data_IF_870211538429
#
_entry.id   IF_870211538429
#
_cell.length_a   1.000
_cell.length_b   1.000
_cell.length_c   1.000
_cell.angle_alpha   90.00
_cell.angle_beta   90.00
_cell.angle_gamma   90.00
#
_symmetry.space_group_name_H-M   'P 1'
#
loop_
_entity.id
_entity.type
_entity.pdbx_description
1 polymer ?
#
# COMPACT_ATOMS: atom_id res chain seq x y z
N UNK A 1 11.66 -8.73 46.29
CA UNK A 1 12.62 -8.29 45.11
C UNK A 1 12.74 -9.58 44.25
N UNK A 2 11.38 -9.48 43.33
CA UNK A 2 11.45 -10.35 42.12
C UNK A 2 12.25 -10.21 40.48
N UNK A 3 12.99 -11.35 40.14
CA UNK A 3 14.08 -11.08 39.73
C UNK A 3 13.50 -11.91 37.90
N UNK A 4 13.31 -10.43 37.31
CA UNK A 4 12.57 -11.52 36.06
C UNK A 4 13.90 -11.80 35.17
N UNK A 5 13.56 -13.13 35.04
CA UNK A 5 14.78 -13.71 33.75
C UNK A 5 13.74 -13.47 32.69
N UNK A 6 14.84 -12.98 31.45
CA UNK A 6 14.58 -12.42 30.26
C UNK A 6 15.14 -14.20 29.36
N UNK A 7 14.18 -14.30 28.57
CA UNK A 7 14.51 -15.57 27.63
C UNK A 7 15.20 -15.19 26.45
N UNK A 8 16.15 -15.48 26.87
CA UNK A 8 17.45 -15.51 25.73
C UNK A 8 17.05 -16.35 24.30
N UNK A 9 16.31 -15.92 23.41
CA UNK A 9 15.98 -16.58 22.16
C UNK A 9 16.98 -17.23 21.37
N UNK A 10 17.97 -18.08 21.58
CA UNK A 10 18.78 -18.45 20.96
C UNK A 10 18.00 -19.31 19.74
N UNK A 11 18.08 -18.66 18.26
CA UNK A 11 17.91 -19.45 17.51
C UNK A 11 18.85 -20.39 16.90
N UNK A 12 18.30 -21.97 17.19
CA UNK A 12 19.39 -22.95 16.85
C UNK A 12 18.34 -23.36 15.52
N UNK A 13 19.31 -23.18 14.54
CA UNK A 13 19.66 -24.73 13.80
C UNK A 13 18.61 -24.94 12.57
N UNK A 14 18.98 -23.60 11.56
CA UNK A 14 18.78 -24.35 9.78
C UNK A 14 19.69 -26.35 9.68
N UNK A 15 19.28 -26.44 9.37
CA UNK A 15 19.48 -28.15 9.63
C UNK A 15 20.14 -28.22 8.33
N UNK A 16 21.13 -28.14 7.57
CA UNK A 16 22.56 -28.39 6.81
C UNK A 16 21.93 -30.42 6.42
N UNK A 17 20.92 -30.45 5.25
CA UNK A 17 20.81 -31.87 4.93
C UNK A 17 22.29 -31.91 4.15
N UNK A 18 23.33 -33.21 4.46
CA UNK A 18 24.43 -33.49 4.22
C UNK A 18 23.52 -34.55 3.12
N UNK A 19 23.19 -34.24 2.10
CA UNK A 19 23.54 -35.71 1.25
C UNK A 19 24.47 -36.56 0.73
N UNK A 20 24.90 -37.86 1.78
CA UNK A 20 25.96 -38.18 1.73
C UNK A 20 25.58 -39.42 -0.12
N UNK A 21 26.29 -38.61 -1.26
CA UNK A 21 26.50 -39.46 -2.22
C UNK A 21 27.75 -40.29 -1.87
N UNK A 22 27.29 -41.81 -1.71
CA UNK A 22 28.72 -42.59 -1.77
C UNK A 22 27.77 -43.70 -2.99
N UNK A 23 29.42 -43.90 -3.63
CA UNK A 23 29.14 -45.03 -4.95
C UNK A 23 30.16 -44.46 -5.94
N UNK A 24 31.06 -44.33 -6.11
CA UNK A 24 31.84 -45.35 -6.23
C UNK A 24 31.60 -46.26 -7.85
N UNK A 25 32.41 -45.57 -8.82
CA UNK A 25 31.77 -46.07 -9.95
C UNK A 25 32.40 -45.07 -10.91
N UNK A 26 33.76 -45.94 -11.70
CA UNK A 26 34.22 -45.70 -13.43
C UNK A 26 33.53 -44.73 -14.33
N UNK A 27 33.74 -43.44 -14.38
CA UNK A 27 32.92 -42.74 -15.50
C UNK A 27 34.04 -41.64 -15.94
N UNK A 28 35.42 -41.42 -15.90
CA UNK A 28 36.43 -41.14 -16.48
C UNK A 28 36.08 -39.81 -17.93
N UNK A 29 35.29 -40.35 -18.41
CA UNK A 29 35.18 -40.32 -19.80
C UNK A 29 34.21 -39.02 -20.02
N UNK A 30 33.16 -39.02 -19.20
CA UNK A 30 32.08 -37.34 -19.64
C UNK A 30 32.36 -36.56 -19.03
N UNK A 31 33.39 -36.29 -18.51
CA UNK A 31 33.99 -34.92 -18.14
C UNK A 31 34.41 -33.81 -19.21
N UNK A 32 35.10 -34.53 -20.19
CA UNK A 32 35.81 -34.32 -21.66
C UNK A 32 35.02 -32.97 -22.55
N UNK A 33 33.81 -33.49 -22.75
CA UNK A 33 32.93 -33.01 -23.25
C UNK A 33 31.69 -31.78 -22.63
N UNK A 34 32.07 -31.37 -21.44
CA UNK A 34 31.37 -30.25 -20.74
C UNK A 34 32.19 -29.43 -20.94
N UNK A 35 33.59 -28.73 -21.17
CA UNK A 35 34.60 -27.34 -21.37
C UNK A 35 34.41 -27.63 -22.95
N UNK A 36 33.27 -27.56 -23.55
CA UNK A 36 33.59 -26.71 -24.68
C UNK A 36 31.92 -26.43 -25.83
N UNK A 37 31.09 -25.99 -25.21
CA UNK A 37 30.23 -25.53 -25.54
C UNK A 37 29.79 -23.46 -24.58
N UNK A 38 30.43 -22.65 -25.33
CA UNK A 38 29.83 -21.67 -25.08
C UNK A 38 30.14 -20.71 -23.46
N UNK A 39 31.42 -20.93 -23.51
CA UNK A 39 32.08 -19.69 -22.66
C UNK A 39 32.34 -18.77 -23.44
N UNK A 40 31.36 -17.97 -24.41
CA UNK A 40 31.15 -16.47 -24.88
C UNK A 40 31.37 -15.48 -23.56
N UNK A 41 31.89 -14.27 -23.70
CA UNK A 41 32.46 -14.18 -21.93
C UNK A 41 30.85 -13.35 -22.37
N UNK A 42 30.14 -13.62 -21.27
CA UNK A 42 28.85 -12.75 -21.15
C UNK A 42 30.01 -11.43 -20.15
N UNK A 43 30.04 -10.21 -21.54
CA UNK A 43 29.91 -9.14 -21.94
C UNK A 43 28.87 -9.22 -20.90
N UNK A 44 29.03 -8.70 -19.41
CA UNK A 44 28.78 -8.47 -18.30
C UNK A 44 28.28 -6.72 -18.80
N UNK A 45 27.17 -6.53 -19.59
CA UNK A 45 26.62 -4.92 -20.13
C UNK A 45 26.84 -4.59 -19.03
N UNK A 46 27.65 -3.61 -18.67
CA UNK A 46 28.16 -2.38 -17.16
C UNK A 46 26.99 -1.59 -17.84
N UNK A 47 26.15 -1.72 -16.98
CA UNK A 47 25.11 -0.83 -17.26
C UNK A 47 25.57 0.84 -17.07
N UNK A 48 25.47 1.49 -17.56
CA UNK A 48 26.13 2.80 -17.75
C UNK A 48 26.15 3.42 -16.28
N UNK A 49 26.93 3.78 -15.71
CA UNK A 49 26.98 4.30 -14.64
C UNK A 49 26.02 5.53 -13.78
N UNK A 50 24.94 5.67 -14.13
CA UNK A 50 24.05 6.50 -14.05
C UNK A 50 23.12 5.90 -13.05
N UNK A 51 23.95 6.09 -11.71
CA UNK A 51 22.86 5.65 -10.63
C UNK A 51 21.47 6.03 -10.20
N UNK A 52 21.19 7.12 -10.46
CA UNK A 52 20.06 8.29 -10.84
C UNK A 52 19.13 7.39 -11.88
N UNK A 53 19.65 6.97 -13.13
CA UNK A 53 18.05 6.00 -14.09
C UNK A 53 17.96 4.55 -13.00
N UNK A 54 18.80 4.23 -12.55
CA UNK A 54 18.13 2.66 -11.61
C UNK A 54 17.46 3.18 -11.09
N UNK A 55 17.50 4.23 -10.25
CA UNK A 55 16.81 4.55 -9.03
C UNK A 55 15.29 5.49 -9.49
N UNK A 56 15.21 5.97 -10.52
CA UNK A 56 14.26 6.40 -10.95
C UNK A 56 13.30 5.60 -11.72
N UNK A 57 14.08 4.00 -12.28
CA UNK A 57 13.33 2.88 -12.73
C UNK A 57 13.04 2.04 -11.92
N UNK A 58 13.54 2.22 -10.67
CA UNK A 58 12.94 1.59 -9.46
C UNK A 58 12.10 1.79 -8.85
N UNK A 59 11.59 3.43 -8.37
CA UNK A 59 10.49 3.88 -8.10
C UNK A 59 9.55 3.70 -9.27
N UNK A 60 9.35 4.41 -10.64
CA UNK A 60 8.81 4.52 -11.78
C UNK A 60 7.96 2.91 -11.71
N UNK A 61 8.51 2.11 -11.69
CA UNK A 61 8.01 0.40 -11.32
C UNK A 61 7.12 0.17 -10.07
N UNK A 62 7.88 0.84 -8.82
CA UNK A 62 7.38 0.99 -7.74
C UNK A 62 5.98 1.66 -7.59
N UNK A 63 5.97 2.63 -8.43
CA UNK A 63 4.81 3.85 -8.34
C UNK A 63 3.83 3.16 -9.69
N UNK A 64 4.15 2.75 -10.76
CA UNK A 64 3.39 2.92 -11.76
C UNK A 64 2.43 1.15 -11.81
N UNK A 65 2.60 0.16 -11.06
CA UNK A 65 2.44 -1.09 -10.91
C UNK A 65 1.56 -0.56 -10.20
N UNK A 66 1.63 -0.61 -8.82
CA UNK A 66 0.58 0.05 -7.59
C UNK A 66 -0.47 1.19 -8.13
N UNK A 67 0.31 2.64 -8.58
CA UNK A 67 -1.16 3.67 -9.36
C UNK A 67 -2.06 2.78 -10.53
N UNK A 68 -1.85 2.27 -11.27
CA UNK A 68 -2.49 1.42 -12.12
C UNK A 68 -3.24 0.44 -11.75
N UNK A 69 -2.85 -0.41 -10.69
CA UNK A 69 -4.15 -0.83 -10.03
C UNK A 69 -5.36 0.08 -8.98
N UNK A 70 -4.48 1.21 -8.82
CA UNK A 70 -5.85 2.06 -7.61
C UNK A 70 -6.04 2.71 -9.29
N UNK A 71 -5.86 2.81 -10.04
CA UNK A 71 -6.76 3.91 -10.87
C UNK A 71 -7.90 2.73 -11.49
N UNK A 72 -7.38 1.16 -11.81
CA UNK A 72 -8.78 0.15 -12.14
C UNK A 72 -9.57 0.23 -11.45
N UNK A 73 -9.00 0.03 -9.58
CA UNK A 73 -10.14 -0.23 -9.03
C UNK A 73 -10.73 0.73 -8.92
N UNK A 74 -10.48 2.16 -8.59
CA UNK A 74 -11.44 3.42 -7.92
C UNK A 74 -12.20 3.99 -9.56
N UNK A 75 -10.98 4.59 -10.88
CA UNK A 75 -11.18 5.56 -11.41
C UNK A 75 -11.64 4.85 -13.03
N UNK A 76 -11.11 3.57 -13.30
CA UNK A 76 -11.34 3.04 -14.75
C UNK A 76 -12.81 2.76 -14.15
N UNK A 77 -13.74 3.33 -15.77
CA UNK A 77 -14.97 2.66 -15.90
C UNK A 77 -15.24 1.36 -16.38
N UNK A 78 -15.85 0.56 -16.26
CA UNK A 78 -16.08 -0.75 -16.62
C UNK A 78 -17.09 -1.24 -17.35
N UNK A 79 -18.12 -0.41 -17.53
CA UNK A 79 -19.18 0.20 -18.20
C UNK A 79 -20.64 -0.70 -17.30
N UNK A 80 -21.67 -0.79 -17.90
CA UNK A 80 -23.17 -1.33 -17.28
C UNK A 80 -22.86 -2.43 -16.05
N UNK A 81 -21.93 -3.37 -16.37
CA UNK A 81 -22.47 -4.86 -15.39
C UNK A 81 -21.80 -4.35 -13.54
N UNK A 82 -22.14 -5.85 -12.78
CA UNK A 82 -21.62 -6.27 -11.37
C UNK A 82 -19.87 -5.57 -11.47
N UNK A 83 -19.13 -4.78 -11.36
CA UNK A 83 -18.25 -5.45 -11.24
C UNK A 83 -17.51 -5.36 -9.81
N UNK A 84 -16.68 -6.51 -9.96
CA UNK A 84 -15.98 -6.47 -8.75
C UNK A 84 -15.44 -5.66 -7.65
N UNK A 85 -15.05 -4.52 -8.01
CA UNK A 85 -14.77 -3.10 -7.52
C UNK A 85 -15.53 -2.24 -6.78
N UNK A 86 -16.91 -3.27 -6.84
CA UNK A 86 -18.14 -2.01 -6.21
C UNK A 86 -18.09 -2.07 -5.08
N UNK A 87 -17.92 -2.87 -4.37
CA UNK A 87 -17.84 -3.17 -2.83
C UNK A 87 -16.65 -2.14 -2.50
N UNK A 88 -15.45 -2.18 -2.70
CA UNK A 88 -14.57 -1.39 -2.42
C UNK A 88 -14.53 0.12 -2.98
N UNK A 89 -15.52 0.43 -3.67
CA UNK A 89 -15.72 1.90 -4.14
C UNK A 89 -16.36 2.66 -3.02
N UNK A 90 -18.13 2.11 -3.10
CA UNK A 90 -18.64 2.20 -2.01
C UNK A 90 -18.04 2.45 -0.51
N UNK A 91 -17.13 1.70 -0.14
CA UNK A 91 -16.46 2.07 1.67
C UNK A 91 -16.13 3.64 0.99
N UNK A 92 -14.80 3.00 0.00
CA UNK A 92 -13.96 4.73 -0.04
C UNK A 92 -15.14 5.84 -0.14
N UNK A 93 -16.28 5.75 -1.03
CA UNK A 93 -17.09 6.90 -0.73
C UNK A 93 -17.68 6.94 0.60
N UNK A 94 -18.29 5.83 1.34
CA UNK A 94 -18.31 6.19 2.90
C UNK A 94 -17.37 6.84 3.60
N UNK A 95 -16.28 6.49 3.20
CA UNK A 95 -15.00 6.81 3.95
C UNK A 95 -14.86 8.77 4.15
N UNK A 96 -14.83 8.92 2.32
CA UNK A 96 -14.61 10.19 2.03
C UNK A 96 -15.69 11.34 2.60
N UNK A 97 -17.16 10.31 2.73
CA UNK A 97 -18.39 11.40 3.52
C UNK A 97 -17.69 11.40 5.18
N UNK A 98 -17.38 10.49 5.81
CA UNK A 98 -17.05 10.35 6.85
C UNK A 98 -16.29 11.36 7.01
N UNK A 99 -15.20 11.59 6.40
CA UNK A 99 -14.08 12.74 6.34
C UNK A 99 -14.83 14.46 6.06
N UNK A 100 -15.57 14.21 5.02
CA UNK A 100 -15.34 15.30 4.53
C UNK A 100 -17.18 15.93 5.53
N UNK A 101 -17.84 15.38 6.49
CA UNK A 101 -18.56 15.53 7.24
C UNK A 101 -18.52 16.04 8.51
N UNK A 102 -19.29 16.24 9.15
CA UNK A 102 -19.17 16.48 10.71
C UNK A 102 -18.90 15.14 11.21
N UNK A 103 -18.17 14.68 12.02
CA UNK A 103 -18.28 13.71 13.08
C UNK A 103 -19.23 13.47 13.67
N UNK A 104 -19.96 12.37 14.34
CA UNK A 104 -21.24 12.59 14.87
C UNK A 104 -20.97 12.94 15.98
N UNK A 105 -20.12 13.50 16.49
CA UNK A 105 -20.19 14.00 18.15
C UNK A 105 -19.92 15.94 17.36
N UNK A 106 -19.31 15.88 16.61
CA UNK A 106 -19.32 17.51 16.04
C UNK A 106 -21.02 17.61 15.45
N UNK A 107 -21.52 16.83 15.15
CA UNK A 107 -22.72 16.68 14.50
C UNK A 107 -23.91 17.19 15.70
N UNK A 108 -23.71 16.37 17.01
CA UNK A 108 -24.67 16.79 18.23
C UNK A 108 -24.14 18.41 18.81
N UNK A 109 -22.67 18.62 18.65
CA UNK A 109 -22.65 19.90 19.09
C UNK A 109 -23.11 21.11 17.98
N UNK A 110 -23.46 20.99 16.83
CA UNK A 110 -23.87 21.77 15.84
C UNK A 110 -25.17 21.82 16.35
N UNK A 111 -25.78 20.34 16.61
CA UNK A 111 -27.46 20.40 16.52
C UNK A 111 -27.82 21.47 18.22
N UNK A 112 -27.22 21.09 18.95
CA UNK A 112 -27.27 21.50 20.20
C UNK A 112 -27.45 23.65 20.08
N UNK A 113 -26.21 23.60 19.45
CA UNK A 113 -26.04 25.08 18.86
C UNK A 113 -27.10 25.73 18.00
N UNK A 114 -27.57 25.20 17.14
CA UNK A 114 -28.68 25.43 16.08
C UNK A 114 -29.67 25.59 17.22
N UNK A 115 -29.98 24.36 17.47
CA UNK A 115 -31.30 24.80 18.55
C UNK A 115 -31.55 26.26 19.72
N UNK A 116 -30.51 25.85 20.18
CA UNK A 116 -30.12 27.41 21.47
C UNK A 116 -30.01 28.46 20.63
N UNK A 117 -30.16 29.03 19.16
CA UNK A 117 -29.81 30.18 18.63
C UNK A 117 -31.35 30.54 17.84
N UNK A 118 -32.10 29.23 17.75
CA UNK A 118 -33.77 29.30 17.12
C UNK A 118 -34.44 29.73 18.55
N UNK A 119 -34.05 29.15 19.77
CA UNK A 119 -34.71 29.69 20.63
C UNK A 119 -34.15 31.31 21.59
N UNK A 120 -33.80 31.89 20.76
CA UNK A 120 -33.38 33.07 20.90
C UNK A 120 -34.30 33.75 19.79
N UNK A 121 -35.43 33.96 20.21
CA UNK A 121 -36.63 34.91 19.55
C UNK A 121 -35.85 35.99 19.09
N UNK A 122 -35.72 36.42 17.75
CA UNK A 122 -35.74 37.92 16.92
C UNK A 122 -35.28 39.10 17.67
N UNK A 123 -34.63 39.56 18.27
CA UNK A 123 -35.44 41.17 18.95
C UNK A 123 -35.22 41.65 17.65
N UNK A 124 -36.00 41.86 17.08
CA UNK A 124 -37.03 43.04 16.67
C UNK A 124 -35.94 43.82 15.51
N UNK A 125 -36.69 44.30 14.17
CA UNK A 125 -36.84 44.98 13.26
C UNK A 125 -36.31 46.56 14.27
N UNK A 126 -35.84 47.30 13.88
CA UNK A 126 -36.01 48.57 14.19
C UNK A 126 -37.43 48.85 13.66
N UNK A 127 -38.22 50.13 14.10
CA UNK A 127 -39.74 50.50 13.30
C UNK A 127 -39.00 51.26 12.31
N UNK A 128 -39.50 51.19 10.37
CA UNK A 128 -39.24 52.41 9.58
C UNK A 128 -40.00 53.55 10.46
N UNK A 129 -39.13 54.71 10.52
CA UNK A 129 -39.37 56.19 10.63
C UNK A 129 -40.23 56.63 9.59
N UNK A 130 -41.47 56.12 9.95
CA UNK A 130 -42.41 57.10 8.85
C UNK A 130 -42.62 58.67 9.13
N UNK A 131 -41.46 59.43 8.22
CA UNK A 131 -41.51 60.92 8.51
C UNK A 131 -42.64 61.35 7.42
N UNK A 132 -43.42 61.99 7.84
CA UNK A 132 -44.50 62.71 6.92
C UNK A 132 -43.94 64.06 6.52
#
# INVERSE_FOLDING_TARGET
MLRYARPRLILRGVSRVSRRAASSGSGDTLKQHAIRRGDAPQETQTLPERPMLFMASFWLRWTLIPGALVYMVFWADWGEGDHVFRPPRRWLDQQKAAFFNLSPEERDLVQSQVQMQQSTPAVADPPKKSTA
#
